data_IF_390141051404
#
_entry.id   IF_390141051404
#
_cell.length_a   1.000
_cell.length_b   1.000
_cell.length_c   1.000
_cell.angle_alpha   90.00
_cell.angle_beta   90.00
_cell.angle_gamma   90.00
#
_symmetry.space_group_name_H-M   'P 1'
#
loop_
_entity.id
_entity.type
_entity.pdbx_description
1 polymer ?
#
# COMPACT_ATOMS: atom_id res chain seq x y z
N UNK A 1 4.63 33.08 55.82
CA UNK A 1 5.71 33.06 54.42
C UNK A 1 5.39 32.11 53.26
N UNK A 2 3.96 31.04 53.73
CA UNK A 2 3.49 29.41 53.01
C UNK A 2 3.25 29.81 51.40
N UNK A 3 2.41 31.02 50.97
CA UNK A 3 1.69 31.21 49.88
C UNK A 3 2.42 31.12 49.02
N UNK A 4 3.28 32.15 49.07
CA UNK A 4 4.58 32.20 48.00
C UNK A 4 5.20 31.05 47.71
N UNK A 5 5.57 30.29 48.86
CA UNK A 5 6.30 28.55 48.32
C UNK A 5 5.49 27.68 47.30
N UNK A 6 4.16 27.83 47.82
CA UNK A 6 3.09 27.05 47.54
C UNK A 6 2.38 27.49 45.68
N UNK A 7 2.68 28.62 45.56
CA UNK A 7 2.75 29.11 44.19
C UNK A 7 3.80 28.74 43.17
N UNK A 8 4.95 28.97 43.78
CA UNK A 8 6.44 28.32 43.26
C UNK A 8 6.03 27.56 42.70
N UNK A 9 5.86 25.99 43.64
CA UNK A 9 5.56 24.95 43.35
C UNK A 9 4.62 24.61 41.89
N UNK A 10 3.11 24.83 42.49
CA UNK A 10 2.57 24.70 41.31
C UNK A 10 2.84 25.70 39.77
N UNK A 11 3.45 26.66 39.97
CA UNK A 11 3.99 27.55 38.36
C UNK A 11 5.17 25.89 37.86
N UNK A 12 6.11 25.69 38.70
CA UNK A 12 6.96 24.55 38.41
C UNK A 12 6.49 23.29 37.99
N UNK A 13 5.25 23.02 38.70
CA UNK A 13 4.40 21.67 37.99
C UNK A 13 3.80 22.07 36.98
N UNK A 14 3.41 23.33 36.62
CA UNK A 14 2.72 23.65 35.42
C UNK A 14 3.84 23.68 34.32
N UNK A 15 4.94 24.38 34.65
CA UNK A 15 6.02 24.21 33.30
C UNK A 15 6.38 23.38 33.26
N UNK A 16 6.31 22.45 33.91
CA UNK A 16 6.83 20.77 33.25
C UNK A 16 5.70 19.91 32.74
N UNK A 17 4.49 20.37 32.95
CA UNK A 17 3.50 19.83 32.40
C UNK A 17 3.50 19.91 30.37
N UNK A 18 3.61 21.66 30.78
CA UNK A 18 3.88 22.66 29.74
C UNK A 18 4.71 21.94 28.85
N UNK A 19 6.14 22.10 29.12
CA UNK A 19 7.55 21.14 28.56
C UNK A 19 7.23 20.02 27.95
N UNK A 20 6.27 19.23 28.92
CA UNK A 20 6.33 17.66 28.43
C UNK A 20 5.26 17.74 27.33
N UNK A 21 4.06 18.50 26.91
CA UNK A 21 3.31 18.74 26.32
C UNK A 21 4.07 19.23 25.06
N UNK A 22 4.57 20.20 24.78
CA UNK A 22 5.68 20.72 23.55
C UNK A 22 7.03 19.75 23.11
N UNK A 23 7.63 18.85 23.88
CA UNK A 23 8.65 18.13 23.91
C UNK A 23 8.46 16.76 23.93
N UNK A 24 7.38 16.21 24.73
CA UNK A 24 7.08 15.38 24.69
C UNK A 24 6.34 14.17 23.34
N UNK A 25 6.43 12.67 23.55
CA UNK A 25 6.39 12.28 22.60
C UNK A 25 4.72 12.16 21.89
N UNK A 26 4.31 12.93 20.90
CA UNK A 26 3.51 13.13 20.27
C UNK A 26 3.10 14.79 20.40
N UNK A 27 4.19 15.42 20.24
CA UNK A 27 4.54 17.05 20.35
C UNK A 27 4.28 17.54 18.58
N UNK A 28 4.11 18.62 18.66
CA UNK A 28 3.47 19.10 17.42
C UNK A 28 4.24 18.92 16.05
N UNK A 29 5.04 18.82 16.36
CA UNK A 29 6.60 18.63 15.55
C UNK A 29 6.71 17.08 15.05
N UNK A 30 6.47 16.41 16.44
CA UNK A 30 6.85 15.16 16.08
C UNK A 30 5.55 14.47 15.16
N UNK A 31 4.14 15.13 15.34
CA UNK A 31 3.39 14.77 14.26
C UNK A 31 2.95 15.15 12.92
N UNK A 32 3.56 16.37 12.60
CA UNK A 32 4.19 17.11 11.59
C UNK A 32 4.98 16.13 10.50
N UNK A 33 5.71 15.38 11.40
CA UNK A 33 7.12 14.90 10.46
C UNK A 33 6.56 13.48 10.30
N UNK A 34 5.52 12.99 11.45
CA UNK A 34 4.99 11.27 11.10
C UNK A 34 3.83 11.65 10.06
N UNK A 35 3.08 13.21 9.79
CA UNK A 35 2.28 13.14 9.08
C UNK A 35 3.08 13.32 7.71
N UNK A 36 3.96 13.93 7.04
CA UNK A 36 4.85 13.86 5.95
C UNK A 36 5.37 12.82 5.65
N UNK A 37 5.80 12.18 6.29
CA UNK A 37 6.03 10.62 6.32
C UNK A 37 5.10 9.91 5.69
N UNK A 38 3.68 9.78 6.38
CA UNK A 38 2.66 8.90 6.02
C UNK A 38 2.23 9.68 4.50
N UNK A 39 2.43 10.81 4.33
CA UNK A 39 1.85 11.53 2.70
C UNK A 39 2.73 11.19 2.02
N UNK A 40 4.14 10.92 1.81
CA UNK A 40 5.07 10.75 1.13
C UNK A 40 5.08 8.62 0.93
N UNK A 41 4.69 7.98 1.98
CA UNK A 41 4.68 6.30 2.11
C UNK A 41 3.35 6.28 0.90
N UNK A 42 1.78 7.23 0.98
CA UNK A 42 0.74 7.27 0.11
C UNK A 42 1.11 7.26 -1.02
N UNK A 43 1.62 8.63 -1.46
CA UNK A 43 1.92 9.01 -2.82
C UNK A 43 2.80 7.81 -3.51
N UNK A 44 3.39 6.70 -3.04
CA UNK A 44 4.45 5.80 -3.03
C UNK A 44 3.75 4.34 -3.47
N UNK A 45 2.66 4.65 -2.39
CA UNK A 45 2.16 3.01 -2.72
C UNK A 45 0.83 3.72 -3.71
N UNK A 46 0.36 4.73 -3.73
CA UNK A 46 -0.73 4.77 -4.91
C UNK A 46 0.00 4.91 -6.67
N UNK A 47 1.10 5.30 -6.58
CA UNK A 47 2.33 4.75 -7.96
C UNK A 47 2.40 3.38 -7.99
N UNK A 48 2.86 2.57 -7.32
CA UNK A 48 3.11 1.02 -6.97
C UNK A 48 1.29 0.59 -7.47
N UNK A 49 0.39 0.70 -6.88
CA UNK A 49 -0.73 0.19 -7.10
C UNK A 49 -0.98 0.19 -8.77
N UNK A 50 -1.09 1.50 -9.47
CA UNK A 50 -1.48 1.52 -10.69
C UNK A 50 0.05 1.00 -11.68
N UNK A 51 1.02 0.82 -11.60
CA UNK A 51 1.63 -0.03 -11.53
C UNK A 51 1.13 -1.29 -12.14
N UNK A 52 1.08 -1.74 -10.68
CA UNK A 52 0.56 -2.97 -10.43
C UNK A 52 -0.66 -3.51 -11.47
N UNK A 53 -1.59 -2.29 -11.70
CA UNK A 53 -2.83 -2.69 -11.73
C UNK A 53 -2.51 -2.82 -13.76
N UNK A 54 -1.86 -2.14 -14.35
CA UNK A 54 -1.05 -1.91 -15.42
C UNK A 54 -0.29 -3.67 -15.47
N UNK A 55 0.19 -3.90 -14.79
CA UNK A 55 1.33 -5.21 -15.30
C UNK A 55 0.47 -6.10 -15.36
N UNK A 56 -0.73 -6.51 -14.53
CA UNK A 56 -1.84 -7.25 -14.22
C UNK A 56 -2.52 -7.28 -15.00
N UNK A 57 -3.16 -6.48 -16.14
CA UNK A 57 -3.43 -5.99 -17.44
C UNK A 57 -2.49 -6.69 -18.56
N UNK A 58 -1.70 -6.33 -18.72
CA UNK A 58 -0.61 -6.64 -19.43
C UNK A 58 -0.30 -8.59 -19.69
N UNK A 59 -0.35 -9.09 -18.25
CA UNK A 59 -0.27 -10.27 -17.73
C UNK A 59 -1.25 -10.65 -18.52
N UNK A 60 -2.88 -10.51 -18.17
CA UNK A 60 -4.45 -10.73 -18.72
C UNK A 60 -4.33 -10.90 -20.57
N UNK A 61 -3.37 -9.94 -20.97
CA UNK A 61 -3.76 -9.87 -22.56
C UNK A 61 -2.91 -11.08 -23.07
N UNK A 62 -1.64 -10.95 -22.15
CA UNK A 62 -0.54 -11.85 -23.07
C UNK A 62 -1.36 -13.24 -23.08
N UNK A 63 -1.70 -13.59 -21.56
CA UNK A 63 -2.68 -15.05 -21.37
C UNK A 63 -3.88 -15.22 -22.39
N UNK A 64 -4.24 -14.64 -22.77
CA UNK A 64 -5.85 -14.50 -23.46
C UNK A 64 -5.30 -14.47 -25.01
N UNK A 65 -3.92 -13.70 -25.28
CA UNK A 65 -3.23 -14.12 -26.70
C UNK A 65 -3.06 -15.28 -26.65
N UNK A 66 -2.27 -15.89 -25.73
CA UNK A 66 -2.00 -17.07 -26.16
C UNK A 66 -3.03 -18.17 -26.34
N UNK A 67 -4.09 -18.48 -25.44
CA UNK A 67 -5.25 -18.95 -25.80
C UNK A 67 -5.75 -18.95 -27.05
N UNK A 68 -5.93 -17.68 -27.29
CA UNK A 68 -6.08 -17.65 -29.19
C UNK A 68 -5.39 -18.23 -29.86
N UNK A 69 -4.41 -18.34 -30.04
CA UNK A 69 -2.88 -19.33 -30.91
C UNK A 69 -2.70 -21.10 -30.41
N UNK A 70 -3.15 -21.08 -29.12
CA UNK A 70 -3.28 -22.32 -28.55
C UNK A 70 -4.79 -23.19 -29.77
N UNK A 71 -5.78 -21.71 -29.12
CA UNK A 71 -7.30 -22.59 -30.07
C UNK A 71 -6.51 -22.51 -31.53
N UNK A 72 -6.29 -21.54 -32.20
CA UNK A 72 -5.84 -21.74 -33.68
C UNK A 72 -5.02 -22.95 -34.54
N UNK A 73 -4.38 -22.92 -33.46
CA UNK A 73 -2.93 -24.38 -33.26
C UNK A 73 -3.90 -25.53 -33.53
N UNK A 74 -4.81 -25.55 -32.75
CA UNK A 74 -5.82 -26.64 -32.45
C UNK A 74 -6.52 -27.29 -33.44
N UNK A 75 -7.30 -26.24 -33.95
CA UNK A 75 -8.10 -25.78 -34.71
C UNK A 75 -7.30 -26.61 -36.32
N UNK A 76 -6.63 -25.55 -36.17
CA UNK A 76 -6.05 -26.23 -38.29
C UNK A 76 -4.69 -27.17 -37.98
N UNK A 77 -4.28 -27.20 -37.28
CA UNK A 77 -2.53 -28.17 -37.24
C UNK A 77 -3.04 -29.98 -36.99
N UNK A 78 -4.19 -29.08 -35.81
CA UNK A 78 -4.77 -30.68 -34.60
C UNK A 78 -3.74 -30.95 -33.96
N UNK A 79 -2.58 -30.17 -32.95
CA UNK A 79 -1.72 -30.08 -32.21
C UNK A 79 -2.56 -30.03 -30.58
N UNK A 80 -2.02 -31.03 -30.48
CA UNK A 80 -2.97 -31.55 -28.77
C UNK A 80 -1.38 -31.80 -27.87
N UNK A 81 -1.49 -31.60 -26.74
CA UNK A 81 -0.56 -31.89 -26.18
C UNK A 81 0.13 -33.56 -25.39
N UNK A 82 0.91 -33.82 -25.22
CA UNK A 82 1.18 -35.48 -25.00
C UNK A 82 0.32 -35.62 -23.50
N UNK A 83 -0.74 -36.78 -24.18
CA UNK A 83 -1.32 -37.55 -22.74
C UNK A 83 -2.68 -36.29 -22.63
N UNK A 84 -3.40 -35.57 -23.50
CA UNK A 84 -4.25 -34.71 -23.80
C UNK A 84 -5.46 -35.64 -24.74
N UNK A 85 -6.50 -35.90 -25.07
CA UNK A 85 -7.68 -35.86 -25.57
C UNK A 85 -8.75 -34.86 -25.69
N UNK A 86 -8.41 -34.21 -27.60
CA UNK A 86 -9.04 -33.59 -27.56
C UNK A 86 -10.30 -34.07 -28.16
N UNK A 87 -11.75 -33.80 -26.99
CA UNK A 87 -12.91 -33.97 -27.62
C UNK A 87 -13.70 -32.62 -28.37
N UNK A 88 -14.37 -33.15 -29.57
CA UNK A 88 -14.79 -32.10 -30.37
C UNK A 88 -16.30 -32.54 -30.34
N UNK A 89 -17.44 -31.53 -29.92
CA UNK A 89 -18.95 -32.08 -29.97
C UNK A 89 -19.94 -31.14 -31.57
N UNK A 90 -19.25 -31.76 -32.31
CA UNK A 90 -20.26 -31.39 -33.26
C UNK A 90 -21.34 -31.87 -33.57
N UNK A 91 -22.68 -30.71 -33.47
CA UNK A 91 -24.00 -31.13 -33.59
C UNK A 91 -24.50 -31.15 -34.32
#
# INVERSE_FOLDING_TARGET
MNGRVVAALLIGLLAVVQAQLWLGRGSVGDVAQMRQKLDDQKTRNTEAQHANERLAAEVRDLQEGLEMVEEKARAELGMVRPNEILVQIAK
#
